data_IF_543842912805
#
_entry.id   IF_543842912805
#
_cell.length_a   1.000
_cell.length_b   1.000
_cell.length_c   1.000
_cell.angle_alpha   90.00
_cell.angle_beta   90.00
_cell.angle_gamma   90.00
#
_symmetry.space_group_name_H-M   'P 1'
#
loop_
_entity.id
_entity.type
_entity.pdbx_description
1 polymer ?
#
# COMPACT_ATOMS: atom_id res chain seq x y z
N UNK A 1 1.33 -4.20 -27.68
CA UNK A 1 -0.12 -5.12 -28.12
C UNK A 1 -0.14 -6.68 -27.77
N UNK A 2 -1.07 -7.05 -27.21
CA UNK A 2 -2.00 -7.99 -27.13
C UNK A 2 -1.88 -8.48 -28.51
N UNK A 3 -1.28 -9.91 -28.79
CA UNK A 3 -1.71 -10.72 -29.43
C UNK A 3 -1.46 -11.78 -29.31
N UNK A 4 -2.05 -12.48 -28.06
CA UNK A 4 -2.19 -13.79 -28.18
C UNK A 4 -3.66 -14.54 -28.52
N UNK A 5 -3.54 -15.67 -28.84
CA UNK A 5 -5.19 -16.32 -29.49
C UNK A 5 -5.22 -17.53 -28.41
N UNK A 6 -5.77 -16.91 -26.79
CA UNK A 6 -6.01 -18.41 -25.81
C UNK A 6 -7.68 -18.64 -25.80
N UNK A 7 -7.63 -19.85 -25.74
CA UNK A 7 -9.32 -20.12 -25.51
C UNK A 7 -9.63 -19.78 -23.98
N UNK A 8 -10.71 -19.23 -23.72
CA UNK A 8 -10.93 -18.71 -22.23
C UNK A 8 -12.16 -18.65 -21.67
N UNK A 9 -12.78 -18.67 -20.55
CA UNK A 9 -14.10 -18.75 -19.82
C UNK A 9 -14.74 -17.69 -19.42
N UNK A 10 -15.80 -17.05 -19.98
CA UNK A 10 -16.30 -16.06 -19.15
C UNK A 10 -17.62 -16.63 -18.63
N UNK A 11 -18.01 -15.75 -17.25
CA UNK A 11 -19.19 -16.10 -16.67
C UNK A 11 -20.92 -15.06 -17.07
N UNK A 12 -21.56 -15.55 -18.01
CA UNK A 12 -22.73 -14.83 -18.24
C UNK A 12 -23.41 -15.15 -16.96
N UNK A 13 -24.17 -13.67 -16.66
CA UNK A 13 -24.38 -13.75 -15.48
C UNK A 13 -26.19 -13.75 -15.52
N UNK A 14 -26.30 -13.16 -16.49
CA UNK A 14 -27.86 -12.99 -17.42
C UNK A 14 -27.96 -15.05 -17.56
N UNK A 15 -27.52 -15.54 -18.26
CA UNK A 15 -27.81 -16.64 -18.81
C UNK A 15 -27.29 -17.83 -17.98
N UNK A 16 -26.87 -17.29 -16.49
CA UNK A 16 -25.84 -18.33 -15.71
C UNK A 16 -25.46 -19.32 -16.27
N UNK A 17 -24.02 -19.23 -17.36
CA UNK A 17 -23.87 -20.04 -17.94
C UNK A 17 -22.18 -19.54 -18.15
N UNK A 18 -21.21 -20.37 -18.51
CA UNK A 18 -19.97 -20.25 -18.82
C UNK A 18 -19.92 -20.29 -20.17
N UNK A 19 -19.45 -19.36 -21.06
CA UNK A 19 -19.40 -19.44 -22.62
C UNK A 19 -17.67 -18.89 -22.81
N UNK A 20 -17.06 -19.71 -23.87
CA UNK A 20 -15.96 -19.21 -24.28
C UNK A 20 -15.32 -18.06 -25.14
N UNK A 21 -14.70 -17.52 -25.30
CA UNK A 21 -14.46 -16.78 -25.81
C UNK A 21 -12.69 -16.38 -25.92
N UNK A 22 -11.84 -16.04 -27.17
CA UNK A 22 -10.88 -15.61 -27.76
C UNK A 22 -10.14 -14.70 -27.19
N UNK A 23 -9.04 -15.00 -26.11
CA UNK A 23 -8.68 -14.06 -25.31
C UNK A 23 -7.29 -13.56 -25.90
N UNK A 24 -7.04 -12.10 -25.82
CA UNK A 24 -5.57 -11.92 -26.68
C UNK A 24 -4.39 -11.64 -25.87
N UNK A 25 -4.35 -12.11 -24.62
CA UNK A 25 -3.61 -12.41 -23.82
C UNK A 25 -2.80 -11.25 -23.25
N UNK A 26 -3.80 -9.98 -22.63
CA UNK A 26 -3.30 -9.20 -21.63
C UNK A 26 -4.79 -8.41 -21.00
N UNK A 27 -4.41 -8.21 -19.66
CA UNK A 27 -5.20 -7.43 -18.65
C UNK A 27 -6.54 -8.30 -18.32
N UNK A 28 -6.37 -9.48 -17.50
CA UNK A 28 -7.33 -10.34 -16.70
C UNK A 28 -7.94 -9.24 -16.24
N UNK A 29 -9.32 -9.77 -16.52
CA UNK A 29 -10.44 -8.74 -15.13
C UNK A 29 -11.10 -10.21 -14.48
N UNK A 30 -11.27 -10.08 -13.44
CA UNK A 30 -11.86 -10.90 -13.03
C UNK A 30 -12.87 -12.15 -13.18
N UNK A 31 -13.47 -11.94 -14.38
CA UNK A 31 -14.48 -12.82 -15.45
C UNK A 31 -14.06 -13.34 -16.58
N UNK A 32 -12.59 -14.17 -16.35
CA UNK A 32 -11.63 -14.71 -17.35
C UNK A 32 -10.97 -15.87 -16.77
N UNK A 33 -11.69 -16.81 -17.01
CA UNK A 33 -11.01 -18.55 -16.60
C UNK A 33 -10.37 -19.27 -17.49
N UNK A 34 -9.77 -20.14 -16.95
CA UNK A 34 -8.23 -21.44 -17.70
C UNK A 34 -9.78 -22.37 -18.22
N UNK A 35 -11.14 -22.68 -17.75
CA UNK A 35 -11.67 -23.88 -18.33
C UNK A 35 -13.83 -23.57 -17.44
N UNK A 36 -14.36 -24.44 -18.31
CA UNK A 36 -15.58 -24.10 -17.95
C UNK A 36 -15.52 -24.78 -16.81
N UNK A 37 -15.23 -25.62 -16.07
CA UNK A 37 -15.48 -26.39 -14.58
C UNK A 37 -14.91 -25.12 -13.79
N UNK A 38 -14.07 -24.50 -14.09
CA UNK A 38 -13.41 -23.39 -13.08
C UNK A 38 -14.11 -22.47 -13.11
N UNK A 39 -14.46 -22.11 -14.25
CA UNK A 39 -15.65 -20.71 -14.33
C UNK A 39 -16.85 -21.47 -13.68
N UNK A 40 -17.14 -22.31 -13.62
CA UNK A 40 -18.85 -22.57 -13.24
C UNK A 40 -18.62 -22.68 -11.38
N UNK A 41 -17.42 -23.11 -11.53
CA UNK A 41 -16.86 -23.09 -9.96
C UNK A 41 -17.07 -22.12 -9.15
N UNK A 42 -16.10 -20.99 -9.73
CA UNK A 42 -16.28 -19.64 -9.14
C UNK A 42 -17.49 -18.77 -9.15
N UNK A 43 -18.29 -18.71 -10.22
CA UNK A 43 -19.14 -18.16 -10.24
C UNK A 43 -20.93 -18.15 -10.49
N UNK A 44 -21.38 -19.64 -10.00
CA UNK A 44 -22.14 -19.96 -9.96
C UNK A 44 -23.04 -19.71 -9.06
N UNK A 45 -24.12 -19.15 -9.49
CA UNK A 45 -25.32 -18.57 -8.44
C UNK A 45 -24.76 -17.51 -8.26
N UNK A 46 -24.01 -16.76 -8.81
CA UNK A 46 -23.98 -15.05 -8.89
C UNK A 46 -25.07 -14.85 -10.08
N UNK A 47 -25.61 -14.18 -9.93
CA UNK A 47 -26.71 -13.09 -10.63
C UNK A 47 -26.14 -11.68 -11.36
N UNK A 48 -26.74 -11.33 -12.54
CA UNK A 48 -26.22 -10.34 -12.91
C UNK A 48 -27.23 -9.28 -12.21
N UNK A 49 -26.04 -8.76 -11.21
CA UNK A 49 -26.83 -6.70 -10.69
C UNK A 49 -27.40 -6.17 -11.66
N UNK A 50 -28.83 -6.55 -12.57
CA UNK A 50 -29.46 -5.73 -13.35
C UNK A 50 -28.73 -3.88 -12.72
N UNK A 51 -27.91 -3.19 -13.54
CA UNK A 51 -27.84 -1.68 -13.19
C UNK A 51 -29.51 -1.38 -13.90
N UNK A 52 -29.76 -1.43 -12.70
CA UNK A 52 -31.00 -1.06 -11.99
C UNK A 52 -30.19 0.42 -11.85
N UNK A 53 -30.78 1.63 -12.85
CA UNK A 53 -30.77 3.11 -12.75
C UNK A 53 -30.11 3.16 -11.14
N UNK A 54 -28.99 3.84 -11.39
CA UNK A 54 -28.98 4.28 -9.25
C UNK A 54 -30.19 4.76 -8.64
N UNK A 55 -30.42 3.51 -7.60
CA UNK A 55 -31.57 4.37 -6.84
C UNK A 55 -30.57 5.20 -6.27
N UNK A 56 -31.11 6.49 -5.73
CA UNK A 56 -29.81 7.03 -4.85
C UNK A 56 -29.54 6.87 -3.82
N UNK A 57 -27.98 6.59 -4.01
CA UNK A 57 -27.29 5.78 -2.55
C UNK A 57 -28.50 6.09 -1.43
N UNK A 58 -28.99 5.31 -0.91
CA UNK A 58 -29.80 4.79 0.24
C UNK A 58 -28.89 6.42 1.35
N UNK A 59 -30.01 7.59 1.17
CA UNK A 59 -29.40 8.52 1.88
C UNK A 59 -29.11 8.56 3.32
N UNK A 60 -27.76 8.27 3.28
CA UNK A 60 -27.04 8.63 4.38
C UNK A 60 -26.89 10.47 4.86
N UNK A 61 -28.29 10.56 5.57
CA UNK A 61 -28.30 12.03 5.84
C UNK A 61 -26.72 12.51 6.23
N UNK A 62 -26.15 13.36 5.69
CA UNK A 62 -25.63 14.50 6.38
C UNK A 62 -26.71 14.80 7.44
N UNK A 63 -27.08 14.89 8.52
CA UNK A 63 -28.05 15.74 9.22
C UNK A 63 -28.07 16.91 8.39
N UNK A 64 -29.00 17.38 8.50
CA UNK A 64 -29.41 18.39 7.69
C UNK A 64 -28.66 19.68 8.76
N UNK A 65 -28.23 19.87 10.30
CA UNK A 65 -27.65 20.50 11.42
C UNK A 65 -25.64 20.31 11.34
N UNK A 66 -25.49 20.18 9.89
CA UNK A 66 -24.07 20.73 10.18
C UNK A 66 -23.16 20.99 9.16
N UNK A 67 -23.97 21.06 8.01
CA UNK A 67 -22.70 21.86 6.62
C UNK A 67 -22.35 23.10 6.99
N UNK A 68 -20.94 23.22 7.11
CA UNK A 68 -20.29 24.52 7.31
C UNK A 68 -21.31 25.40 6.16
N UNK A 69 -20.80 27.20 6.77
CA UNK A 69 -21.66 28.23 5.51
C UNK A 69 -20.76 27.93 4.67
N UNK A 70 -19.56 27.64 3.85
CA UNK A 70 -18.45 27.41 2.55
C UNK A 70 -19.73 26.28 2.23
N UNK A 71 -20.24 25.49 3.05
CA UNK A 71 -20.58 24.50 1.69
C UNK A 71 -22.29 24.42 1.81
N UNK A 72 -22.63 25.05 2.38
CA UNK A 72 -24.22 25.83 2.52
C UNK A 72 -24.52 27.09 1.54
N UNK A 73 -26.49 26.37 0.55
CA UNK A 73 -26.61 27.22 0.22
C UNK A 73 -26.11 27.87 -1.61
N UNK A 74 -26.81 29.08 -2.45
CA UNK A 74 -26.35 28.97 -3.35
C UNK A 74 -24.62 29.68 -3.84
N UNK A 75 -24.47 29.40 -5.33
CA UNK A 75 -23.38 30.04 -5.48
C UNK A 75 -23.87 31.20 -6.19
N UNK A 76 -23.31 32.67 -5.51
CA UNK A 76 -24.01 33.91 -5.83
C UNK A 76 -22.92 34.50 -6.25
N UNK A 77 -23.51 35.10 -7.74
CA UNK A 77 -22.57 35.98 -8.69
C UNK A 77 -22.36 37.62 -8.03
N UNK A 78 -23.58 38.15 -7.42
CA UNK A 78 -22.99 39.25 -6.50
C UNK A 78 -23.63 40.43 -7.62
N UNK A 79 -22.96 41.09 -6.84
CA UNK A 79 -23.68 42.97 -7.59
C UNK A 79 -22.51 43.54 -8.41
N UNK A 80 -20.93 42.57 -8.46
CA UNK A 80 -20.20 43.31 -9.11
C UNK A 80 -19.89 42.47 -10.43
N UNK A 81 -19.45 43.50 -11.72
CA UNK A 81 -19.85 42.74 -13.13
C UNK A 81 -18.46 42.37 -13.79
N UNK A 82 -17.57 41.87 -12.92
CA UNK A 82 -16.20 40.65 -13.24
C UNK A 82 -16.82 39.29 -13.58
N UNK A 83 -16.11 38.86 -14.22
CA UNK A 83 -16.31 37.22 -14.56
C UNK A 83 -15.63 36.49 -14.44
N UNK A 84 -15.35 36.00 -12.80
CA UNK A 84 -14.49 34.87 -12.10
C UNK A 84 -15.27 33.82 -12.21
N UNK A 85 -14.63 32.88 -12.52
CA UNK A 85 -15.09 31.60 -13.08
C UNK A 85 -14.69 30.71 -11.28
N UNK A 86 -15.79 30.15 -10.82
CA UNK A 86 -15.83 29.78 -9.52
C UNK A 86 -16.66 28.30 -9.12
N UNK A 87 -16.31 27.85 -8.03
CA UNK A 87 -17.41 26.53 -7.64
C UNK A 87 -17.94 26.75 -6.56
N UNK A 88 -19.40 25.61 -6.67
CA UNK A 88 -19.81 25.85 -5.26
C UNK A 88 -20.88 24.66 -5.42
N UNK A 89 -20.99 24.00 -3.91
CA UNK A 89 -21.10 22.88 -3.35
C UNK A 89 -22.77 22.72 -3.63
N UNK A 90 -23.27 22.29 -4.48
CA UNK A 90 -25.12 21.76 -4.76
C UNK A 90 -25.48 20.42 -4.01
N UNK A 91 -25.78 20.62 -2.89
CA UNK A 91 -25.94 20.08 -1.96
C UNK A 91 -27.52 18.83 -2.15
N UNK A 92 -27.95 19.50 -3.20
CA UNK A 92 -29.66 18.23 -4.08
C UNK A 92 -28.51 17.41 -4.97
N UNK A 93 -27.74 17.86 -5.79
CA UNK A 93 -27.04 16.81 -6.71
C UNK A 93 -25.63 15.93 -5.48
N UNK A 94 -25.60 16.54 -4.65
CA UNK A 94 -23.88 16.47 -3.93
C UNK A 94 -22.54 16.64 -3.98
N UNK A 95 -22.44 17.37 -5.25
CA UNK A 95 -21.26 17.91 -6.14
C UNK A 95 -21.56 19.36 -6.13
N UNK A 96 -19.64 19.50 -6.78
CA UNK A 96 -19.70 21.02 -6.91
C UNK A 96 -19.60 21.06 -8.29
N UNK A 97 -20.51 22.32 -8.60
CA UNK A 97 -20.91 23.06 -9.77
C UNK A 97 -20.49 24.53 -9.45
N UNK A 98 -19.97 24.57 -11.08
CA UNK A 98 -19.26 25.79 -11.83
C UNK A 98 -20.57 26.90 -11.66
N UNK A 99 -20.06 28.38 -11.25
CA UNK A 99 -20.89 29.62 -11.89
C UNK A 99 -19.66 30.55 -12.13
N UNK A 100 -20.22 31.96 -12.41
CA UNK A 100 -19.79 32.66 -12.34
C UNK A 100 -20.03 34.03 -11.51
N UNK A 101 -18.67 33.97 -10.76
CA UNK A 101 -18.44 35.34 -9.47
C UNK A 101 -18.18 36.93 -10.04
N UNK A 102 -19.13 37.77 -9.27
CA UNK A 102 -19.15 38.74 -10.15
C UNK A 102 -18.27 39.76 -9.35
N UNK A 103 -17.08 39.34 -8.30
CA UNK A 103 -16.27 39.67 -7.74
C UNK A 103 -16.67 40.49 -6.44
N UNK A 104 -18.00 40.57 -6.14
CA UNK A 104 -18.09 41.47 -4.89
C UNK A 104 -19.60 40.84 -4.18
N UNK A 105 -20.25 40.89 -3.20
CA UNK A 105 -21.10 40.30 -2.54
C UNK A 105 -21.72 38.78 -2.61
N UNK A 106 -20.79 38.28 -3.15
CA UNK A 106 -21.18 36.30 -3.42
C UNK A 106 -21.64 35.81 -1.54
N UNK A 107 -21.91 34.64 -1.71
CA UNK A 107 -22.08 33.64 -0.24
C UNK A 107 -20.60 33.42 0.04
N UNK A 108 -20.26 32.42 0.84
CA UNK A 108 -19.31 31.71 1.48
C UNK A 108 -18.86 30.23 0.06
N UNK A 109 -20.12 29.67 0.18
CA UNK A 109 -19.91 28.55 -0.91
C UNK A 109 -19.30 29.29 -2.68
N UNK A 110 -18.37 29.58 -1.96
CA UNK A 110 -17.31 29.81 -3.71
C UNK A 110 -15.75 29.87 -3.44
N UNK A 111 -15.53 28.52 -4.27
CA UNK A 111 -14.18 27.91 -4.47
C UNK A 111 -13.56 27.92 -5.16
N UNK A 112 -12.03 28.60 -5.33
CA UNK A 112 -11.32 29.27 -6.71
C UNK A 112 -11.19 27.83 -7.74
N UNK A 113 -10.85 26.67 -7.42
CA UNK A 113 -11.72 25.32 -8.32
C UNK A 113 -12.51 24.04 -7.67
N UNK A 114 -12.59 23.48 -8.62
CA UNK A 114 -13.71 21.99 -8.78
C UNK A 114 -13.00 21.50 -7.35
N UNK A 115 -11.34 21.21 -7.30
CA UNK A 115 -10.95 20.65 -6.09
C UNK A 115 -11.16 20.95 -4.85
N UNK A 116 -10.99 22.65 -4.91
CA UNK A 116 -10.95 23.19 -3.92
C UNK A 116 -12.75 22.75 -2.84
N UNK A 117 -13.60 22.83 -3.53
CA UNK A 117 -14.61 22.83 -3.11
C UNK A 117 -14.71 21.19 -3.24
N UNK A 118 -14.80 19.83 -3.77
CA UNK A 118 -14.53 18.56 -3.21
C UNK A 118 -14.11 18.50 -2.08
N UNK A 119 -12.85 19.09 -1.89
CA UNK A 119 -11.83 18.69 -0.91
C UNK A 119 -12.42 19.43 0.80
N UNK A 120 -13.21 20.74 0.18
CA UNK A 120 -13.96 20.97 1.67
C UNK A 120 -15.29 20.79 1.66
N UNK A 121 -15.86 20.17 0.76
CA UNK A 121 -17.40 19.87 0.70
C UNK A 121 -18.21 18.83 0.65
N UNK A 122 -17.11 17.83 -0.14
CA UNK A 122 -17.66 16.48 -0.84
C UNK A 122 -16.96 15.76 0.30
N UNK A 123 -18.01 15.19 1.72
CA UNK A 123 -16.96 14.17 1.94
C UNK A 123 -17.22 12.99 1.23
N UNK A 124 -15.70 12.24 1.33
CA UNK A 124 -15.22 11.12 0.70
C UNK A 124 -16.15 10.19 0.99
N UNK A 125 -16.45 9.22 -0.60
CA UNK A 125 -17.23 8.23 0.07
C UNK A 125 -16.74 7.34 0.95
N UNK A 126 -17.21 6.61 2.12
CA UNK A 126 -16.66 6.09 2.67
C UNK A 126 -16.10 4.58 1.94
N UNK A 127 -14.46 5.35 1.88
CA UNK A 127 -13.47 4.41 0.84
C UNK A 127 -14.42 2.87 1.41
N UNK A 128 -14.70 1.95 0.23
CA UNK A 128 -14.76 0.25 0.36
C UNK A 128 -13.45 0.12 1.49
N UNK A 129 -14.14 -0.42 2.38
CA UNK A 129 -13.09 0.22 3.98
C UNK A 129 -12.09 -0.61 3.45
N UNK A 130 -10.66 0.28 3.67
CA UNK A 130 -9.16 -0.08 3.62
C UNK A 130 -9.28 -1.17 3.33
N UNK A 131 -8.76 -1.81 2.21
CA UNK A 131 -8.52 -3.47 2.47
C UNK A 131 -7.51 -3.55 2.71
N UNK A 132 -7.24 -2.89 4.14
CA UNK A 132 -5.65 -3.82 4.47
C UNK A 132 -5.68 -5.31 3.64
N UNK A 133 -4.35 -5.43 3.21
CA UNK A 133 -4.43 -6.90 2.63
C UNK A 133 -4.96 -7.63 4.37
N UNK A 134 -5.68 -9.19 3.63
CA UNK A 134 -6.32 -9.09 5.36
C UNK A 134 -5.00 -9.94 5.72
N UNK A 135 -4.78 -9.15 7.24
CA UNK A 135 -3.73 -9.42 8.08
C UNK A 135 -3.91 -11.18 7.83
N UNK A 136 -3.08 -11.81 7.81
CA UNK A 136 -2.87 -13.46 7.87
C UNK A 136 -3.15 -13.74 9.02
N UNK A 137 -4.37 -13.88 9.44
CA UNK A 137 -4.88 -14.18 10.65
C UNK A 137 -3.83 -15.29 11.59
N UNK A 138 -3.52 -15.24 12.19
CA UNK A 138 -2.94 -16.46 12.96
C UNK A 138 -3.19 -17.34 13.48
N UNK A 139 -2.23 -18.04 12.79
CA UNK A 139 -2.73 -20.09 12.77
C UNK A 139 -2.67 -20.51 14.64
N UNK A 140 -1.47 -20.08 15.46
CA UNK A 140 -1.76 -20.01 16.40
C UNK A 140 -2.90 -19.41 17.38
N UNK A 141 -3.38 -18.69 16.99
CA UNK A 141 -4.45 -17.87 17.76
C UNK A 141 -6.11 -18.18 16.87
N UNK A 142 -6.00 -18.83 16.08
CA UNK A 142 -7.39 -19.20 15.48
C UNK A 142 -7.61 -20.46 15.46
N UNK A 143 -6.41 -21.57 15.27
CA UNK A 143 -6.60 -22.58 15.22
C UNK A 143 -5.65 -23.63 15.87
N UNK A 144 -4.68 -23.23 16.43
CA UNK A 144 -3.69 -23.86 17.67
C UNK A 144 -3.97 -23.76 18.89
N UNK A 145 -4.68 -22.96 19.32
CA UNK A 145 -5.10 -22.29 20.44
C UNK A 145 -6.32 -23.43 20.85
N UNK A 146 -6.17 -23.72 22.32
CA UNK A 146 -6.87 -24.86 22.59
C UNK A 146 -8.73 -24.53 22.91
N UNK A 147 -9.62 -25.41 22.95
CA UNK A 147 -11.12 -25.03 23.34
C UNK A 147 -11.30 -24.42 24.30
N UNK A 148 -11.81 -22.83 24.64
CA UNK A 148 -12.16 -22.49 26.03
C UNK A 148 -13.12 -22.66 26.56
N UNK A 149 -13.89 -23.66 27.31
CA UNK A 149 -15.79 -22.79 27.63
C UNK A 149 -15.74 -21.60 28.13
N UNK A 150 -14.43 -20.93 28.86
CA UNK A 150 -14.86 -19.84 29.84
C UNK A 150 -15.39 -19.36 30.63
N UNK A 151 -15.44 -18.91 31.82
CA UNK A 151 -15.97 -18.52 32.66
C UNK A 151 -18.05 -18.47 33.52
N UNK A 152 -18.33 -18.03 32.06
CA UNK A 152 -20.26 -18.07 31.66
C UNK A 152 -20.61 -19.39 32.41
N UNK A 153 -21.73 -19.39 32.18
CA UNK A 153 -22.30 -20.68 32.70
C UNK A 153 -23.44 -21.13 31.53
N UNK A 154 -23.57 -20.87 29.96
CA UNK A 154 -24.57 -20.73 29.32
C UNK A 154 -23.55 -21.75 28.64
N UNK A 155 -24.37 -22.86 28.20
CA UNK A 155 -24.19 -23.64 27.19
C UNK A 155 -24.61 -24.05 25.08
N UNK A 156 -23.22 -23.23 24.98
CA UNK A 156 -23.73 -23.25 23.63
C UNK A 156 -22.48 -24.20 23.08
N UNK A 157 -23.20 -25.15 21.78
CA UNK A 157 -22.30 -26.33 21.18
C UNK A 157 -21.23 -25.18 20.46
N UNK A 158 -20.24 -25.03 20.50
CA UNK A 158 -19.55 -24.62 19.17
C UNK A 158 -18.22 -25.65 18.45
N UNK A 159 -17.70 -25.14 17.51
CA UNK A 159 -16.17 -25.93 16.92
C UNK A 159 -15.20 -24.75 16.78
N UNK A 160 -13.95 -25.99 17.30
CA UNK A 160 -12.77 -25.08 17.40
C UNK A 160 -11.76 -26.27 16.39
N UNK A 161 -10.73 -26.33 16.35
CA UNK A 161 -9.64 -26.88 15.24
C UNK A 161 -8.81 -27.37 16.14
N UNK A 162 -8.59 -28.87 16.36
CA UNK A 162 -7.85 -29.35 17.19
C UNK A 162 -6.34 -29.64 16.21
N UNK A 163 -5.31 -29.16 16.26
CA UNK A 163 -4.04 -28.84 15.54
C UNK A 163 -4.01 -30.45 15.67
N UNK A 164 -3.51 -31.25 16.39
CA UNK A 164 -3.30 -32.67 16.78
C UNK A 164 -3.49 -33.06 15.57
N UNK A 165 -5.06 -33.54 15.59
CA UNK A 165 -5.03 -34.18 14.63
C UNK A 165 -5.86 -33.82 13.44
N UNK A 166 -6.08 -32.46 12.92
CA UNK A 166 -6.06 -31.67 11.96
C UNK A 166 -7.20 -31.82 11.55
N UNK A 167 -8.30 -31.31 12.63
CA UNK A 167 -9.62 -31.97 12.74
C UNK A 167 -10.75 -30.98 13.41
N UNK A 168 -11.96 -30.72 12.78
CA UNK A 168 -12.63 -29.66 13.47
C UNK A 168 -13.91 -30.47 14.79
N UNK A 169 -13.60 -30.52 15.88
CA UNK A 169 -14.36 -31.18 16.77
C UNK A 169 -15.32 -29.76 17.37
N UNK A 170 -16.38 -30.63 18.21
CA UNK A 170 -17.43 -29.65 19.31
C UNK A 170 -16.69 -29.80 20.40
N UNK A 171 -16.97 -28.74 21.01
CA UNK A 171 -16.55 -28.31 22.47
C UNK A 171 -18.19 -27.21 22.92
N UNK A 172 -17.86 -27.40 24.41
CA UNK A 172 -19.11 -26.35 25.23
C UNK A 172 -18.32 -25.10 25.67
N UNK A 173 -19.46 -24.20 25.12
CA UNK A 173 -18.76 -22.67 25.33
C UNK A 173 -19.63 -22.32 25.82
N UNK A 174 -19.04 -21.39 27.33
CA UNK A 174 -19.74 -21.07 28.24
C UNK A 174 -20.51 -19.63 27.94
N UNK A 175 -20.30 -18.93 26.95
CA UNK A 175 -20.33 -17.49 26.36
C UNK A 175 -20.19 -16.50 26.81
N UNK A 176 -18.91 -16.45 27.40
CA UNK A 176 -18.03 -15.23 27.80
C UNK A 176 -16.72 -15.34 27.58
N UNK A 177 -15.88 -14.51 27.07
CA UNK A 177 -14.25 -15.17 26.81
C UNK A 177 -13.82 -16.16 26.19
N UNK A 178 -14.29 -16.16 25.13
CA UNK A 178 -13.89 -17.01 23.81
C UNK A 178 -12.36 -16.43 23.52
N UNK A 179 -11.39 -17.55 23.10
CA UNK A 179 -10.62 -17.18 22.89
C UNK A 179 -10.54 -17.46 21.17
N UNK A 180 -9.55 -17.30 20.02
CA UNK A 180 -10.34 -16.93 18.27
C UNK A 180 -10.48 -17.99 17.90
N UNK A 181 -10.25 -19.45 18.87
CA UNK A 181 -10.46 -20.71 18.19
C UNK A 181 -11.71 -21.37 18.35
N UNK A 182 -12.75 -20.52 18.44
CA UNK A 182 -14.36 -20.24 18.58
C UNK A 182 -15.29 -20.40 17.26
N UNK A 183 -15.80 -21.27 16.76
CA UNK A 183 -16.11 -20.82 15.65
C UNK A 183 -17.57 -21.38 15.37
N UNK A 184 -18.88 -21.06 14.55
CA UNK A 184 -19.92 -21.18 14.93
C UNK A 184 -20.59 -22.46 13.91
N UNK A 185 -19.98 -22.75 13.21
CA UNK A 185 -20.04 -24.29 12.36
C UNK A 185 -18.64 -25.11 12.07
N UNK A 186 -18.88 -26.17 11.75
CA UNK A 186 -17.86 -26.81 11.09
C UNK A 186 -17.12 -26.17 9.84
N UNK A 187 -18.52 -25.78 8.88
CA UNK A 187 -17.39 -25.29 7.65
C UNK A 187 -16.72 -24.24 8.13
N UNK A 188 -16.90 -23.22 9.45
CA UNK A 188 -16.23 -22.02 9.67
C UNK A 188 -14.72 -22.51 9.54
N UNK A 189 -15.04 -23.28 10.35
CA UNK A 189 -13.73 -23.71 10.97
C UNK A 189 -13.10 -24.40 10.48
N UNK A 190 -13.87 -25.31 9.51
CA UNK A 190 -12.65 -25.87 8.11
C UNK A 190 -11.87 -24.72 7.21
N UNK A 191 -13.15 -23.80 6.99
CA UNK A 191 -12.22 -22.37 6.06
C UNK A 191 -11.08 -21.95 6.78
N UNK A 192 -11.24 -21.46 7.91
CA UNK A 192 -10.09 -21.03 8.62
C UNK A 192 -9.00 -21.66 8.98
N UNK A 193 -8.74 -23.04 9.23
CA UNK A 193 -7.58 -23.75 9.52
C UNK A 193 -7.41 -24.78 8.74
N UNK A 194 -8.18 -25.14 8.08
CA UNK A 194 -8.02 -26.42 6.83
C UNK A 194 -6.77 -26.34 6.20
N UNK A 195 -5.46 -26.95 5.33
CA UNK A 195 -4.32 -26.91 5.09
C UNK A 195 -3.39 -26.08 5.89
N UNK A 196 -3.78 -25.35 7.01
CA UNK A 196 -2.71 -24.52 7.38
C UNK A 196 -1.72 -25.03 8.25
N UNK A 197 -0.62 -24.64 8.49
CA UNK A 197 0.19 -24.63 10.10
C UNK A 197 1.06 -23.70 10.49
N UNK A 198 2.00 -23.95 11.71
CA UNK A 198 2.24 -22.88 12.28
C UNK A 198 3.61 -22.18 11.26
N UNK A 199 4.26 -22.69 10.40
CA UNK A 199 4.94 -22.19 9.76
C UNK A 199 4.62 -21.12 9.04
N UNK A 200 3.23 -21.49 8.01
CA UNK A 200 2.89 -20.22 7.48
C UNK A 200 2.77 -18.76 8.03
N UNK A 201 2.68 -18.46 9.30
CA UNK A 201 2.85 -17.34 9.95
C UNK A 201 4.30 -17.00 9.94
N UNK A 202 5.01 -17.19 9.62
CA UNK A 202 6.57 -16.82 10.11
C UNK A 202 6.73 -15.75 8.87
N UNK A 203 6.08 -15.82 7.82
CA UNK A 203 6.57 -14.86 6.71
C UNK A 203 6.04 -13.42 6.45
N UNK A 204 5.69 -13.15 7.71
CA UNK A 204 5.13 -11.66 7.95
C UNK A 204 5.76 -10.53 8.71
N UNK A 205 7.13 -11.45 9.49
CA UNK A 205 7.91 -10.25 10.22
C UNK A 205 9.57 -10.20 10.35
N UNK A 206 9.66 -10.48 8.94
CA UNK A 206 11.12 -10.41 8.57
C UNK A 206 11.67 -9.35 7.81
N UNK A 207 10.36 -8.27 7.44
CA UNK A 207 10.94 -6.86 6.34
C UNK A 207 10.81 -5.98 7.40
N UNK A 208 10.66 -5.89 8.54
CA UNK A 208 11.80 -4.95 9.10
C UNK A 208 13.02 -5.65 9.47
N UNK A 209 14.13 -4.95 9.05
CA UNK A 209 15.33 -5.02 8.81
C UNK A 209 15.70 -3.79 10.02
N UNK A 210 15.41 -3.77 11.47
CA UNK A 210 16.16 -3.08 12.22
C UNK A 210 17.72 -3.48 12.46
N UNK A 211 18.60 -3.51 11.44
CA UNK A 211 19.34 -3.36 11.61
C UNK A 211 19.66 -2.85 12.86
N UNK A 212 20.43 -3.16 14.02
CA UNK A 212 20.63 -2.56 15.03
C UNK A 212 21.91 -1.67 14.54
N UNK A 213 21.44 -0.30 14.61
CA UNK A 213 22.69 0.77 14.27
C UNK A 213 23.82 0.50 15.05
N UNK A 214 23.93 -0.39 16.09
CA UNK A 214 25.29 -0.54 16.74
C UNK A 214 26.17 -1.44 15.90
N UNK A 215 26.07 -2.46 14.36
CA UNK A 215 26.39 -3.27 14.03
C UNK A 215 27.37 -2.13 12.67
N UNK A 216 26.56 -0.93 12.71
CA UNK A 216 26.99 -0.11 11.74
C UNK A 216 28.42 1.05 12.33
N UNK A 217 27.95 1.47 13.75
CA UNK A 217 28.79 2.58 14.64
C UNK A 217 30.39 1.68 14.52
N UNK A 218 30.59 0.41 15.11
CA UNK A 218 31.75 -0.56 15.33
C UNK A 218 32.65 -0.36 13.91
N UNK A 219 32.31 -1.02 13.15
CA UNK A 219 33.01 -0.64 12.01
C UNK A 219 33.38 0.66 11.32
N UNK A 220 32.70 1.86 11.33
CA UNK A 220 32.91 3.05 11.24
C UNK A 220 33.91 3.88 12.21
N UNK A 221 33.52 3.78 13.46
CA UNK A 221 34.76 3.62 14.82
C UNK A 221 35.97 3.24 14.31
N UNK A 222 36.24 2.07 14.05
CA UNK A 222 37.56 1.39 13.89
C UNK A 222 38.03 2.25 12.58
N UNK A 223 37.14 1.96 11.47
CA UNK A 223 37.81 2.68 10.21
C UNK A 223 38.28 4.23 10.42
N UNK A 224 37.83 5.19 11.55
CA UNK A 224 38.15 6.24 11.48
C UNK A 224 39.49 6.11 12.43
N UNK A 225 39.46 5.55 13.35
CA UNK A 225 40.78 4.90 14.37
C UNK A 225 42.02 4.80 13.24
N UNK A 226 41.78 4.04 12.60
CA UNK A 226 42.92 3.70 11.69
C UNK A 226 43.41 4.38 10.61
N UNK A 227 41.81 5.28 10.00
CA UNK A 227 42.65 6.46 9.25
C UNK A 227 43.74 7.48 9.84
N UNK A 228 43.51 7.97 11.39
CA UNK A 228 43.55 8.79 11.74
C UNK A 228 45.15 8.08 12.88
N UNK A 229 45.29 6.91 13.07
CA UNK A 229 46.96 6.48 13.36
C UNK A 229 47.28 6.45 11.74
N UNK A 230 46.71 6.26 10.59
CA UNK A 230 47.95 6.12 9.20
C UNK A 230 48.32 7.62 8.99
N UNK A 231 47.15 8.36 9.29
CA UNK A 231 47.65 9.83 9.20
C UNK A 231 48.68 10.17 9.70
N UNK A 232 49.13 10.16 11.53
CA UNK A 232 49.72 10.56 12.26
C UNK A 232 51.18 9.45 11.71
N UNK A 233 51.10 8.15 11.72
CA UNK A 233 52.59 7.39 10.77
C UNK A 233 52.63 8.62 10.11
N UNK A 234 52.20 8.41 8.68
CA UNK A 234 52.19 9.56 7.27
C UNK A 234 53.31 10.77 7.84
N UNK A 235 52.35 11.56 8.87
CA UNK A 235 53.16 12.62 9.25
C UNK A 235 54.67 12.68 9.89
N UNK A 236 54.33 11.84 10.66
CA UNK A 236 56.13 10.89 11.35
C UNK A 236 56.93 10.87 10.28
N UNK A 237 56.56 9.72 9.50
CA UNK A 237 57.52 9.26 8.49
C UNK A 237 57.63 10.51 7.32
N UNK A 238 56.83 11.37 7.59
CA UNK A 238 56.64 12.99 6.65
C UNK A 238 58.29 13.65 7.57
N UNK A 239 58.12 14.01 8.66
CA UNK A 239 58.61 14.22 9.39
C UNK A 239 60.06 13.98 9.81
N UNK A 240 60.57 12.53 10.10
CA UNK A 240 61.62 11.71 9.53
C UNK A 240 62.31 12.50 8.95
N UNK A 241 61.56 11.73 7.40
CA UNK A 241 61.83 12.51 6.02
C UNK A 241 62.98 13.59 5.85
N UNK A 242 61.96 14.50 5.97
CA UNK A 242 62.63 16.14 6.26
C UNK A 242 63.64 16.15 7.27
N UNK A 243 63.64 15.70 8.43
CA UNK A 243 64.88 15.80 9.38
C UNK A 243 65.81 14.84 8.85
N UNK A 244 65.71 13.74 7.86
CA UNK A 244 66.52 13.25 7.43
C UNK A 244 67.02 13.99 6.27
N UNK A 245 65.97 14.73 4.85
CA UNK A 245 67.04 15.68 4.22
C UNK A 245 67.65 16.89 4.96
N UNK A 246 67.49 17.26 5.88
CA UNK A 246 68.01 18.34 7.52
C UNK A 246 69.17 17.82 7.57
N UNK A 247 69.67 16.36 8.11
CA UNK A 247 70.69 15.93 8.35
C UNK A 247 71.84 14.95 7.04
N UNK A 248 70.87 14.54 5.75
CA UNK A 248 71.65 14.17 4.69
C UNK A 248 71.59 15.48 3.93
N UNK A 249 72.61 16.67 4.10
CA UNK A 249 72.39 17.50 3.46
C UNK A 249 73.55 16.82 1.97
N UNK A 250 72.78 16.73 0.75
CA UNK A 250 73.70 16.53 -0.38
C UNK A 250 72.47 16.63 -1.32
N UNK A 251 72.63 18.46 -2.48
CA UNK A 251 72.45 18.59 -3.54
C UNK A 251 70.83 17.99 -3.80
N UNK A 252 69.86 18.86 -4.17
CA UNK A 252 68.85 18.93 -4.76
C UNK A 252 69.51 19.55 -5.86
N UNK A 253 69.50 19.17 -7.61
CA UNK A 253 69.89 19.39 -8.42
C UNK A 253 69.13 18.87 -9.50
N UNK A 254 68.06 19.56 -10.32
CA UNK A 254 67.44 19.39 -11.45
C UNK A 254 66.52 20.24 -11.33
N UNK A 255 66.12 21.38 -12.07
CA UNK A 255 65.22 22.15 -12.66
C UNK A 255 64.28 21.67 -13.89
N UNK A 256 62.81 22.08 -13.83
CA UNK A 256 62.02 21.52 -14.70
C UNK A 256 62.07 22.15 -15.86
N UNK A 257 62.74 21.44 -17.24
CA UNK A 257 62.68 22.13 -18.38
C UNK A 257 62.52 20.95 -19.48
N UNK A 258 62.20 19.50 -19.10
CA UNK A 258 62.52 18.49 -19.85
C UNK A 258 61.05 17.69 -20.19
N UNK A 259 60.16 18.45 -19.58
CA UNK A 259 58.69 17.81 -20.43
C UNK A 259 57.76 18.41 -21.22
N UNK A 260 58.30 19.02 -21.67
CA UNK A 260 57.96 20.05 -22.88
C UNK A 260 57.82 19.47 -24.42
N UNK A 261 58.45 18.12 -25.05
CA UNK A 261 59.15 17.38 -26.05
C UNK A 261 58.30 16.10 -26.23
N UNK A 262 57.84 15.73 -25.11
CA UNK A 262 56.72 14.50 -26.05
C UNK A 262 55.43 14.67 -25.94
N UNK A 263 54.93 16.07 -26.66
CA UNK A 263 53.66 16.42 -26.81
C UNK A 263 53.69 16.55 -28.15
N UNK A 264 54.46 16.62 -29.19
CA UNK A 264 54.60 17.41 -30.43
C UNK A 264 55.01 15.76 -31.98
N UNK A 265 54.63 14.46 -31.38
CA UNK A 265 55.24 13.58 -32.63
C UNK A 265 53.71 12.80 -32.65
N UNK A 266 52.53 13.02 -32.70
CA UNK A 266 51.50 12.03 -32.80
C UNK A 266 50.75 12.59 -33.60
N UNK A 267 51.02 14.07 -34.42
CA UNK A 267 50.30 14.05 -35.78
C UNK A 267 51.18 14.50 -37.28
N UNK A 268 51.10 13.19 -37.68
CA UNK A 268 51.28 13.28 -38.98
C UNK A 268 50.97 11.62 -39.15
N UNK A 269 49.66 10.94 -40.26
CA UNK A 269 49.70 10.22 -40.67
C UNK A 269 49.94 10.82 -42.15
N UNK A 270 50.80 10.63 -43.37
CA UNK A 270 50.75 10.69 -44.31
C UNK A 270 52.02 10.81 -44.52
#
# INVERSE_FOLDING_TARGET
MCRGSFLRWWYDAETQSCKNFTFGGCALNLNVHMGEEECLHKCQGVKAVKSEQPEPPSKRMASPNSLSDECSGPGVTGNCRAAFPRWYFDAESMSCQSFIYGGCGGSKNNHLSKEDCISKCVAPKPEPAKVHAPKKESFKDYCAAPAVTGPCRAAFTRWFFDHESSSCKTFTYGGCKANKNNYLSEAECLNMCSGRTEEDDDFADHSVMHRPMAAVVLPVLLALLAAALIGVMILFFVKVLRKNQEAAGFRAMWTPIDDKECLMNNAYSL
#
